data_IF_225796334689
#
_entry.id   IF_225796334689
#
_cell.length_a   1.000
_cell.length_b   1.000
_cell.length_c   1.000
_cell.angle_alpha   90.00
_cell.angle_beta   90.00
_cell.angle_gamma   90.00
#
_symmetry.space_group_name_H-M   'P 1'
#
loop_
_entity.id
_entity.type
_entity.pdbx_description
1 polymer ?
#
# COMPACT_ATOMS: atom_id res chain seq x y z
N UNK A 1 42.74 17.74 1.47
CA UNK A 1 41.32 16.50 1.63
C UNK A 1 41.01 16.08 1.05
N UNK A 2 41.51 15.08 0.28
CA UNK A 2 40.64 13.91 -0.08
C UNK A 2 39.53 13.69 -0.09
N UNK A 3 38.33 14.13 -0.50
CA UNK A 3 37.15 13.61 -0.30
C UNK A 3 36.90 11.97 -0.50
N UNK A 4 37.23 11.40 0.61
CA UNK A 4 37.06 9.93 0.83
C UNK A 4 36.13 9.57 0.05
N UNK A 5 35.90 8.43 -1.12
CA UNK A 5 34.57 8.58 -2.23
C UNK A 5 33.76 7.82 -1.38
N UNK A 6 32.48 8.08 -1.41
CA UNK A 6 31.92 7.91 -0.01
C UNK A 6 31.23 6.30 -0.74
N UNK A 7 31.50 6.08 0.22
CA UNK A 7 31.46 4.15 0.76
C UNK A 7 30.35 3.67 -0.29
N UNK A 8 30.21 2.97 -1.66
CA UNK A 8 29.12 2.90 -2.21
C UNK A 8 27.82 1.87 -1.23
N UNK A 9 28.57 0.80 -0.70
CA UNK A 9 27.74 -0.18 0.54
C UNK A 9 26.76 0.68 1.39
N UNK A 10 27.28 1.87 1.69
CA UNK A 10 26.68 2.41 3.07
C UNK A 10 25.54 3.35 2.08
N UNK A 11 25.98 4.29 0.94
CA UNK A 11 24.87 4.72 -0.17
C UNK A 11 23.42 3.94 -0.26
N UNK A 12 24.22 2.75 -0.95
CA UNK A 12 23.01 1.29 -1.31
C UNK A 12 22.09 1.21 0.24
N UNK A 13 22.36 0.76 1.23
CA UNK A 13 22.24 0.60 2.79
C UNK A 13 21.02 1.60 3.09
N UNK A 14 21.48 3.08 3.21
CA UNK A 14 20.76 4.09 3.09
C UNK A 14 19.59 4.66 2.19
N UNK A 15 19.94 3.76 0.62
CA UNK A 15 18.43 4.03 0.18
C UNK A 15 17.44 3.13 0.05
N UNK A 16 17.97 1.90 0.35
CA UNK A 16 17.43 0.63 1.27
C UNK A 16 16.42 1.03 2.14
N UNK A 17 16.52 1.87 3.22
CA UNK A 17 15.86 2.04 4.32
C UNK A 17 15.02 2.98 3.97
N UNK A 18 15.50 4.20 3.07
CA UNK A 18 14.56 5.06 2.40
C UNK A 18 12.80 4.54 1.36
N UNK A 19 13.90 3.45 0.86
CA UNK A 19 12.31 2.78 0.07
C UNK A 19 11.40 2.12 0.82
N UNK A 20 12.06 1.56 1.88
CA UNK A 20 11.35 0.82 2.95
C UNK A 20 10.55 1.61 3.30
N UNK A 21 11.07 2.71 4.29
CA UNK A 21 10.21 4.24 4.96
C UNK A 21 9.03 4.46 4.35
N UNK A 22 9.17 4.47 2.74
CA UNK A 22 8.55 5.45 1.20
C UNK A 22 7.29 3.99 1.25
N UNK A 23 7.52 2.88 0.97
CA UNK A 23 6.55 1.67 0.73
C UNK A 23 5.52 1.16 1.93
N UNK A 24 6.07 1.83 3.23
CA UNK A 24 5.50 1.29 4.68
C UNK A 24 4.46 2.58 4.48
N UNK A 25 5.37 3.83 4.50
CA UNK A 25 4.32 4.41 4.64
C UNK A 25 3.13 5.33 3.53
N UNK A 26 3.75 4.62 2.26
CA UNK A 26 2.26 4.70 1.16
C UNK A 26 1.19 3.41 1.47
N UNK A 27 1.53 2.48 1.61
CA UNK A 27 1.09 1.32 2.16
C UNK A 27 -0.26 1.74 3.73
N UNK A 28 0.27 2.53 4.52
CA UNK A 28 -0.14 2.98 5.62
C UNK A 28 -1.60 4.13 5.21
N UNK A 29 -1.02 5.02 4.24
CA UNK A 29 -1.60 6.09 3.65
C UNK A 29 -3.14 5.14 2.66
N UNK A 30 -3.13 4.21 2.18
CA UNK A 30 -3.92 3.59 1.02
C UNK A 30 -4.46 2.74 2.26
N UNK A 31 -4.02 2.11 3.14
CA UNK A 31 -4.80 1.46 4.53
C UNK A 31 -5.81 2.50 4.76
N UNK A 32 -5.40 3.44 5.15
CA UNK A 32 -6.41 4.70 5.72
C UNK A 32 -7.75 5.15 4.66
N UNK A 33 -7.32 5.45 3.37
CA UNK A 33 -7.96 5.77 2.27
C UNK A 33 -8.96 4.29 2.47
N UNK A 34 -8.43 3.27 2.08
CA UNK A 34 -9.33 1.85 1.78
C UNK A 34 -10.39 2.03 3.44
N UNK A 35 -9.80 1.82 4.11
CA UNK A 35 -10.85 1.90 5.08
C UNK A 35 -11.87 2.97 5.61
N UNK A 36 -11.25 4.39 5.38
CA UNK A 36 -12.38 5.47 5.14
C UNK A 36 -13.57 5.14 4.10
N UNK A 37 -13.04 4.95 2.99
CA UNK A 37 -13.40 4.56 1.69
C UNK A 37 -14.58 3.40 2.11
N UNK A 38 -14.29 2.31 2.62
CA UNK A 38 -14.94 1.10 3.09
C UNK A 38 -16.17 1.64 3.67
N UNK A 39 -15.88 2.42 4.64
CA UNK A 39 -17.05 2.99 5.84
C UNK A 39 -17.84 3.55 5.02
N UNK A 40 -17.78 4.46 3.96
CA UNK A 40 -18.63 5.47 3.28
C UNK A 40 -19.17 4.06 2.78
N UNK A 41 -18.77 2.76 2.55
CA UNK A 41 -19.52 2.01 1.38
C UNK A 41 -20.75 1.11 2.08
N UNK A 42 -19.59 1.17 3.51
CA UNK A 42 -20.77 0.06 4.39
C UNK A 42 -22.07 1.03 4.41
N UNK A 43 -21.70 2.53 5.07
CA UNK A 43 -23.06 3.53 5.49
C UNK A 43 -24.01 3.84 4.02
N UNK A 44 -23.32 3.63 2.92
CA UNK A 44 -23.94 3.94 1.94
C UNK A 44 -24.79 2.75 1.52
N UNK A 45 -24.34 1.36 1.65
CA UNK A 45 -24.94 0.39 1.39
C UNK A 45 -26.48 0.22 1.53
N UNK A 46 -27.34 0.30 2.58
CA UNK A 46 -28.68 0.59 2.52
C UNK A 46 -29.07 1.47 1.29
N UNK A 47 -28.13 2.40 0.53
CA UNK A 47 -28.61 3.15 -0.12
C UNK A 47 -28.32 3.20 -1.34
N UNK A 48 -27.47 2.10 -1.54
CA UNK A 48 -26.69 1.67 -2.95
C UNK A 48 -27.36 1.80 -3.95
N UNK A 49 -28.93 0.33 -3.93
CA UNK A 49 -30.16 0.26 -5.13
C UNK A 49 -30.46 1.54 -5.63
N UNK A 50 -30.63 2.69 -4.75
CA UNK A 50 -31.28 3.97 -4.67
C UNK A 50 -30.25 5.00 -5.61
N UNK A 51 -29.14 5.02 -4.97
CA UNK A 51 -27.67 5.67 -5.39
C UNK A 51 -27.54 4.86 -6.67
N UNK A 52 -27.60 4.08 -7.02
CA UNK A 52 -27.49 3.22 -8.33
C UNK A 52 -28.38 3.55 -8.90
N UNK A 53 -29.47 3.58 -9.15
CA UNK A 53 -30.77 4.08 -9.92
C UNK A 53 -30.62 5.43 -10.03
N UNK A 54 -29.43 6.32 -9.72
CA UNK A 54 -29.43 8.09 -9.91
C UNK A 54 -29.95 9.10 -8.93
N UNK A 55 -30.59 8.16 -8.60
CA UNK A 55 -31.74 9.01 -7.57
C UNK A 55 -31.10 9.55 -6.25
N UNK A 56 -31.07 10.55 -5.39
CA UNK A 56 -30.50 11.49 -4.52
C UNK A 56 -30.92 10.34 -3.15
N UNK A 57 -29.88 9.91 -2.64
CA UNK A 57 -30.72 8.77 -1.11
C UNK A 57 -30.73 10.02 0.00
N UNK A 58 -31.63 10.14 0.87
CA UNK A 58 -31.60 10.77 2.00
C UNK A 58 -30.95 10.29 3.02
N UNK A 59 -29.69 10.12 3.38
CA UNK A 59 -28.94 9.95 4.47
C UNK A 59 -29.27 10.17 5.75
N UNK A 60 -29.84 11.07 6.15
CA UNK A 60 -30.26 12.14 7.56
C UNK A 60 -31.33 13.51 7.23
N UNK A 61 -32.30 13.59 8.03
CA UNK A 61 -33.23 14.79 7.72
C UNK A 61 -32.20 16.42 6.98
N UNK A 62 -32.45 16.75 5.78
CA UNK A 62 -31.63 17.81 5.47
C UNK A 62 -29.90 17.36 4.86
N UNK A 63 -29.33 15.66 5.04
CA UNK A 63 -28.50 15.37 4.25
C UNK A 63 -29.08 14.43 2.80
N UNK A 64 -28.31 15.12 1.83
CA UNK A 64 -28.79 14.35 0.66
C UNK A 64 -27.28 13.21 -0.06
N UNK A 65 -27.54 12.58 0.20
CA UNK A 65 -26.01 11.54 -0.78
C UNK A 65 -26.20 11.71 -2.20
N UNK A 66 -25.10 12.35 -2.93
CA UNK A 66 -25.02 12.21 -4.38
C UNK A 66 -25.01 10.94 -4.99
N UNK A 67 -25.57 10.13 -6.11
CA UNK A 67 -24.85 8.88 -6.38
C UNK A 67 -23.57 8.86 -7.16
N UNK A 68 -22.74 9.92 -7.34
CA UNK A 68 -21.92 10.37 -7.85
C UNK A 68 -20.87 9.86 -6.82
N UNK A 69 -21.30 10.22 -5.26
CA UNK A 69 -20.27 9.69 -3.72
C UNK A 69 -19.75 8.12 -3.85
N UNK A 70 -21.21 7.12 -4.40
CA UNK A 70 -21.27 5.96 -3.98
C UNK A 70 -19.92 5.27 -5.33
N UNK A 71 -19.99 5.97 -6.67
CA UNK A 71 -19.05 5.52 -7.92
C UNK A 71 -17.35 6.12 -7.25
N UNK A 72 -17.74 7.41 -6.46
CA UNK A 72 -15.88 7.93 -5.86
C UNK A 72 -15.37 6.60 -4.84
N UNK A 73 -16.74 6.33 -4.07
CA UNK A 73 -16.55 5.76 -2.98
C UNK A 73 -15.77 4.51 -3.60
N UNK A 74 -16.31 3.93 -4.45
CA UNK A 74 -16.22 2.90 -4.92
C UNK A 74 -14.23 2.40 -5.93
N UNK A 75 -15.14 3.63 -6.28
CA UNK A 75 -13.30 3.50 -7.23
C UNK A 75 -12.29 4.15 -6.06
N UNK A 76 -12.27 4.86 -5.55
CA UNK A 76 -11.75 4.67 -4.36
C UNK A 76 -11.16 3.57 -3.38
N UNK A 77 -11.86 3.54 -3.29
CA UNK A 77 -11.68 1.63 -2.46
C UNK A 77 -11.14 0.83 -3.74
N UNK A 78 -11.70 0.56 -4.40
CA UNK A 78 -10.59 -0.16 -5.49
C UNK A 78 -9.33 0.04 -5.70
N UNK A 79 -8.89 0.97 -6.11
CA UNK A 79 -7.87 1.89 -6.57
C UNK A 79 -7.13 1.30 -5.25
N UNK A 80 -7.59 1.78 -4.10
CA UNK A 80 -6.72 1.90 -3.07
C UNK A 80 -5.96 0.32 -2.53
N UNK A 81 -7.31 -0.58 -2.48
CA UNK A 81 -7.00 -2.02 -2.59
C UNK A 81 -6.23 -2.53 -3.45
N UNK A 82 -6.39 -1.97 -4.93
CA UNK A 82 -5.01 -2.21 -5.87
C UNK A 82 -3.76 -2.02 -5.48
N UNK A 83 -3.53 -0.61 -4.60
CA UNK A 83 -2.34 -0.13 -5.18
C UNK A 83 -1.59 -0.79 -3.47
N UNK A 84 -2.31 -1.26 -2.77
CA UNK A 84 -1.86 -2.22 -1.51
C UNK A 84 -1.56 -3.38 -1.97
N UNK A 85 -2.24 -3.84 -2.68
CA UNK A 85 -2.12 -5.38 -2.98
C UNK A 85 -0.22 -5.18 -3.98
N UNK A 86 -0.31 -4.12 -4.42
CA UNK A 86 1.16 -3.89 -5.43
C UNK A 86 1.95 -3.43 -4.36
N UNK A 87 2.19 -2.74 -3.30
CA UNK A 87 3.02 -2.49 -2.39
C UNK A 87 3.21 -3.64 -1.70
N UNK A 88 2.30 -4.91 -1.32
CA UNK A 88 2.88 -6.05 -1.26
C UNK A 88 3.44 -7.12 -1.57
N UNK A 89 3.55 -6.86 -3.24
CA UNK A 89 3.77 -7.59 -3.81
C UNK A 89 5.21 -6.63 -4.63
N UNK A 90 5.60 -5.90 -4.34
CA UNK A 90 6.54 -4.91 -4.80
C UNK A 90 7.82 -4.77 -3.73
N UNK A 91 7.11 -5.11 -2.61
CA UNK A 91 7.76 -5.53 -1.41
C UNK A 91 8.34 -6.99 -1.07
N UNK A 92 7.42 -7.99 -1.24
CA UNK A 92 7.84 -9.53 -1.65
C UNK A 92 8.92 -9.67 -3.11
N UNK A 93 8.80 -9.20 -4.19
CA UNK A 93 9.72 -8.71 -4.84
C UNK A 93 11.02 -8.34 -4.55
N UNK A 94 11.23 -7.30 -3.73
CA UNK A 94 12.45 -6.75 -3.04
C UNK A 94 13.18 -6.90 -2.34
N UNK A 95 12.54 -8.11 -1.46
CA UNK A 95 12.39 -9.26 -0.31
C UNK A 95 13.16 -10.36 -0.87
N UNK A 96 12.72 -10.73 -2.06
CA UNK A 96 13.23 -11.53 -2.65
C UNK A 96 14.51 -11.71 -3.04
N UNK A 97 14.96 -10.25 -4.61
CA UNK A 97 16.04 -10.25 -4.85
C UNK A 97 16.88 -9.93 -3.93
N UNK A 98 16.71 -9.07 -2.77
CA UNK A 98 17.64 -8.64 -1.40
C UNK A 98 18.29 -10.54 -0.95
N UNK A 99 17.32 -11.24 -0.68
CA UNK A 99 17.96 -12.49 -0.21
C UNK A 99 18.77 -13.20 -1.08
N UNK A 100 18.60 -12.85 -1.99
CA UNK A 100 19.64 -13.75 -3.34
C UNK A 100 21.28 -12.62 -3.42
N UNK A 101 20.69 -11.38 -3.20
CA UNK A 101 22.62 -10.90 -2.86
C UNK A 101 23.11 -10.86 -1.78
N UNK A 102 22.26 -11.64 -0.54
CA UNK A 102 23.04 -12.18 0.65
C UNK A 102 23.69 -13.95 0.69
N UNK A 103 24.86 -13.86 0.08
CA UNK A 103 24.75 -15.61 0.28
C UNK A 103 25.28 -15.88 2.04
N UNK A 104 24.00 -16.35 1.52
CA UNK A 104 24.03 -17.40 3.06
C UNK A 104 25.89 -17.71 3.45
N UNK A 105 25.73 -17.72 4.98
CA UNK A 105 27.48 -18.12 5.17
C UNK A 105 27.41 -19.03 5.73
N UNK A 106 28.16 -19.58 4.17
CA UNK A 106 28.64 -20.97 4.77
C UNK A 106 28.43 -21.70 5.88
N UNK A 107 27.78 -22.19 5.89
CA UNK A 107 27.47 -23.20 6.71
C UNK A 107 27.09 -24.82 5.63
N UNK A 108 28.58 -25.01 5.68
CA UNK A 108 28.63 -26.32 5.26
C UNK A 108 30.30 -26.63 4.89
N UNK A 109 31.47 -26.26 5.97
CA UNK A 109 32.61 -26.41 5.49
C UNK A 109 33.16 -26.42 7.29
N UNK A 110 32.90 -27.74 7.32
CA UNK A 110 33.98 -27.98 8.80
C UNK A 110 33.13 -29.06 9.58
N UNK A 111 33.23 -30.24 9.08
CA UNK A 111 33.81 -31.49 10.28
C UNK A 111 33.00 -32.85 9.73
N UNK A 112 34.20 -33.75 9.05
CA UNK A 112 34.72 -35.02 9.14
C UNK A 112 35.35 -35.19 7.66
N UNK A 113 37.17 -35.38 8.07
CA UNK A 113 37.70 -36.11 8.70
C UNK A 113 37.43 -37.47 8.41
#
# INVERSE_FOLDING_TARGET
>A
MALKNPNPRAVQEARRGLLWALLLSLAILAGIVALLAGLTLLRLGPHAATLLSGEPATLAPGLQANPILLQVSLGAFAVSTGLLLALVWTMRQLRQRWSQTVPEPNKKRKKQK
#
